data_IF_383894952284
#
_entry.id   IF_383894952284
#
_cell.length_a   1.000
_cell.length_b   1.000
_cell.length_c   1.000
_cell.angle_alpha   90.00
_cell.angle_beta   90.00
_cell.angle_gamma   90.00
#
_symmetry.space_group_name_H-M   'P 1'
#
loop_
_entity.id
_entity.type
_entity.pdbx_description
1 polymer ?
#
# COMPACT_ATOMS: atom_id res chain seq x y z
N UNK A 1 5.05 33.36 33.72
CA UNK A 1 5.19 32.37 32.29
C UNK A 1 5.82 32.56 31.34
N UNK A 2 6.95 32.04 31.19
CA UNK A 2 7.80 32.91 29.95
C UNK A 2 7.64 31.78 28.23
N UNK A 3 7.22 32.59 27.73
CA UNK A 3 7.04 32.17 26.34
C UNK A 3 8.04 31.28 25.84
N UNK A 4 8.92 30.85 26.26
CA UNK A 4 10.57 30.68 25.35
C UNK A 4 9.99 28.80 25.43
N UNK A 5 9.44 28.14 25.75
CA UNK A 5 9.62 26.47 26.01
C UNK A 5 7.97 26.14 24.94
N UNK A 6 7.82 26.78 23.62
CA UNK A 6 6.93 26.24 22.94
C UNK A 6 7.82 25.65 22.06
N UNK A 7 7.81 24.30 22.06
CA UNK A 7 8.56 22.98 20.84
C UNK A 7 7.62 22.76 19.91
N UNK A 8 7.05 23.57 19.21
CA UNK A 8 6.36 22.42 18.02
C UNK A 8 6.80 21.12 17.59
N UNK A 9 5.68 20.15 17.17
CA UNK A 9 6.31 18.55 16.43
C UNK A 9 5.31 18.84 15.10
N UNK A 10 6.42 18.36 14.04
CA UNK A 10 6.16 18.37 12.94
C UNK A 10 5.08 16.72 12.65
N UNK A 11 3.99 16.51 12.30
CA UNK A 11 3.55 15.34 12.01
C UNK A 11 4.33 14.34 10.71
N UNK A 12 4.96 13.19 11.03
CA UNK A 12 5.68 12.70 9.81
C UNK A 12 4.57 12.03 8.38
N UNK A 13 3.59 12.59 8.59
CA UNK A 13 3.17 11.73 7.27
C UNK A 13 2.28 12.97 6.62
N UNK A 14 1.51 14.35 7.01
CA UNK A 14 1.12 15.48 6.45
C UNK A 14 1.65 16.81 7.03
N UNK A 15 2.88 16.53 7.30
CA UNK A 15 3.69 17.72 7.97
C UNK A 15 3.24 18.77 8.85
N UNK A 16 2.04 18.67 8.92
CA UNK A 16 1.44 19.55 9.80
C UNK A 16 2.02 20.01 11.37
N UNK A 17 2.09 21.18 11.49
CA UNK A 17 2.91 21.58 12.91
C UNK A 17 1.73 21.42 14.13
N UNK A 18 1.91 21.02 15.34
CA UNK A 18 0.96 21.22 15.83
C UNK A 18 1.87 20.93 17.39
N UNK A 19 1.14 21.68 18.53
CA UNK A 19 1.44 22.10 19.99
C UNK A 19 1.23 20.57 20.86
N UNK A 20 2.36 20.07 22.04
CA UNK A 20 2.25 19.24 22.52
C UNK A 20 2.72 19.60 23.82
N UNK A 21 2.77 20.86 24.66
CA UNK A 21 3.43 21.62 25.53
C UNK A 21 2.95 21.09 26.74
N UNK A 22 1.35 20.83 26.64
CA UNK A 22 0.49 20.39 27.81
C UNK A 22 0.39 18.60 27.87
N UNK A 23 1.20 18.43 26.81
CA UNK A 23 1.36 16.68 26.71
C UNK A 23 2.48 16.08 27.59
N UNK A 24 2.28 15.42 28.76
CA UNK A 24 3.99 14.92 29.04
C UNK A 24 4.38 13.99 28.50
N UNK A 25 5.80 14.25 28.27
CA UNK A 25 6.99 13.91 27.82
C UNK A 25 6.64 12.08 27.99
N UNK A 26 6.48 11.59 26.55
CA UNK A 26 6.84 10.00 25.76
C UNK A 26 5.29 9.63 25.78
N UNK A 27 4.36 10.42 25.55
CA UNK A 27 2.89 10.36 25.54
C UNK A 27 2.32 10.22 23.86
N UNK A 28 1.53 9.08 24.01
CA UNK A 28 0.87 9.07 22.20
C UNK A 28 -0.09 10.02 22.14
N UNK A 29 0.15 10.81 20.85
CA UNK A 29 -0.90 12.07 20.85
C UNK A 29 -1.04 11.86 19.21
N UNK A 30 -2.63 12.54 19.11
CA UNK A 30 -3.07 12.16 17.30
C UNK A 30 -2.97 13.53 16.68
N UNK A 31 -2.28 13.89 15.22
CA UNK A 31 -2.27 14.63 14.46
C UNK A 31 -3.67 15.25 14.29
N UNK A 32 -3.98 16.24 14.58
CA UNK A 32 -5.66 17.40 14.32
C UNK A 32 -5.61 17.17 12.71
N UNK A 33 -5.09 17.39 11.88
CA UNK A 33 -5.46 17.06 10.65
C UNK A 33 -5.25 15.53 10.15
N UNK A 34 -4.79 14.69 10.00
CA UNK A 34 -4.55 13.11 9.44
C UNK A 34 -4.59 12.30 10.92
N UNK A 35 -5.34 12.51 11.84
CA UNK A 35 -5.58 11.29 13.06
C UNK A 35 -4.01 10.59 12.80
N UNK A 36 -2.82 10.59 12.39
CA UNK A 36 -1.80 9.67 12.74
C UNK A 36 -1.25 9.91 13.83
N UNK A 37 -0.72 8.41 14.63
CA UNK A 37 -0.36 8.82 16.32
C UNK A 37 0.85 9.25 15.94
N UNK A 38 1.33 10.42 16.47
CA UNK A 38 3.04 10.63 17.11
C UNK A 38 2.96 10.51 18.70
N UNK A 39 4.52 10.15 19.05
CA UNK A 39 5.22 10.12 20.09
C UNK A 39 5.66 11.71 20.91
N UNK A 40 5.17 12.23 21.42
CA UNK A 40 5.84 13.47 21.98
C UNK A 40 7.37 13.24 22.64
N UNK A 41 8.19 13.98 21.89
CA UNK A 41 10.06 13.11 22.51
C UNK A 41 10.19 13.92 23.75
N UNK A 42 10.58 12.84 24.32
CA UNK A 42 11.29 13.01 25.75
C UNK A 42 12.21 13.50 26.04
N UNK A 43 13.08 14.03 27.03
CA UNK A 43 14.51 14.28 27.10
C UNK A 43 15.37 13.11 27.26
N UNK A 44 15.95 12.41 26.02
CA UNK A 44 16.93 11.01 25.85
C UNK A 44 17.10 10.35 27.06
N UNK A 45 16.61 9.91 27.27
CA UNK A 45 16.85 8.63 28.41
C UNK A 45 18.28 8.48 28.09
N UNK A 46 19.19 8.04 29.61
CA UNK A 46 20.23 8.09 29.60
C UNK A 46 20.76 6.31 28.29
N UNK A 47 21.52 6.53 27.31
CA UNK A 47 21.90 5.33 26.87
C UNK A 47 22.05 3.89 27.67
N UNK A 48 21.20 3.29 27.14
CA UNK A 48 21.86 1.87 27.96
C UNK A 48 22.95 1.45 27.36
N UNK A 49 23.77 1.02 28.58
CA UNK A 49 25.05 0.73 28.25
C UNK A 49 25.43 -0.10 26.72
N UNK A 50 26.28 0.03 26.35
CA UNK A 50 26.55 -0.75 24.57
C UNK A 50 27.18 -2.25 25.52
N UNK A 51 25.97 -3.11 25.00
CA UNK A 51 26.05 -4.67 25.63
C UNK A 51 27.14 -5.66 24.57
N UNK A 52 28.44 -5.82 25.78
CA UNK A 52 29.66 -6.50 24.18
C UNK A 52 28.99 -7.45 23.86
N UNK A 53 29.31 -7.74 22.33
CA UNK A 53 29.19 -8.60 21.51
C UNK A 53 29.48 -10.24 22.32
N UNK A 54 28.69 -11.28 22.40
CA UNK A 54 28.84 -12.54 22.71
C UNK A 54 29.80 -13.19 21.72
N UNK A 55 30.66 -13.59 22.07
CA UNK A 55 31.33 -14.52 21.19
C UNK A 55 30.64 -15.57 20.10
N UNK A 56 31.44 -15.44 19.01
CA UNK A 56 30.92 -16.34 17.93
C UNK A 56 31.29 -17.97 18.35
N UNK A 57 29.86 -18.75 18.86
CA UNK A 57 29.95 -19.89 18.98
C UNK A 57 29.65 -20.38 16.93
N UNK A 58 30.85 -21.52 17.21
CA UNK A 58 30.60 -22.00 15.70
C UNK A 58 29.40 -23.09 15.64
N UNK A 59 28.96 -23.60 14.35
CA UNK A 59 27.71 -23.85 14.11
C UNK A 59 28.38 -25.39 14.51
N UNK A 60 27.18 -26.15 15.51
CA UNK A 60 26.93 -27.52 15.04
C UNK A 60 27.01 -28.31 13.54
N UNK A 61 28.24 -29.36 13.57
CA UNK A 61 27.51 -30.05 12.08
C UNK A 61 25.68 -30.39 11.78
N UNK A 62 25.66 -30.54 10.24
CA UNK A 62 24.15 -30.80 10.02
C UNK A 62 23.95 -32.40 10.38
N UNK A 63 22.84 -32.56 10.91
CA UNK A 63 22.05 -33.88 11.80
C UNK A 63 21.77 -34.48 10.52
N UNK A 64 21.77 -35.95 10.58
CA UNK A 64 20.92 -36.69 9.44
C UNK A 64 19.63 -36.47 9.20
N UNK A 65 18.82 -36.54 7.87
CA UNK A 65 17.50 -36.29 7.82
C UNK A 65 16.84 -37.72 8.26
N UNK A 66 15.92 -37.62 9.18
CA UNK A 66 14.79 -38.64 9.55
C UNK A 66 13.93 -38.95 8.13
N UNK A 67 13.40 -39.81 8.44
CA UNK A 67 12.51 -40.01 7.09
C UNK A 67 10.64 -39.59 7.18
N UNK A 68 10.22 -38.96 6.10
CA UNK A 68 8.99 -38.45 6.63
C UNK A 68 7.67 -39.17 6.39
N UNK A 69 7.31 -39.60 7.80
CA UNK A 69 6.02 -40.36 8.10
C UNK A 69 4.77 -39.76 7.41
N UNK A 70 4.47 -40.08 6.56
CA UNK A 70 3.21 -40.22 5.58
C UNK A 70 2.03 -40.65 6.38
N UNK A 71 1.21 -39.81 7.67
CA UNK A 71 0.27 -40.60 7.87
C UNK A 71 -1.22 -39.56 8.24
N UNK A 72 -2.67 -40.05 7.49
CA UNK A 72 -3.37 -39.55 8.12
C UNK A 72 -4.41 -38.62 7.38
N UNK A 73 -5.51 -39.38 6.86
CA UNK A 73 -6.85 -38.64 6.34
C UNK A 73 -7.76 -38.45 7.20
N UNK A 74 -8.58 -37.24 7.14
CA UNK A 74 -9.32 -36.14 7.84
C UNK A 74 -10.79 -36.49 7.10
N UNK A 75 -11.67 -36.39 7.38
CA UNK A 75 -13.23 -36.47 6.58
C UNK A 75 -13.47 -35.10 6.96
N UNK A 76 -14.58 -34.26 6.35
CA UNK A 76 -14.86 -33.10 5.76
C UNK A 76 -16.10 -32.93 7.19
N UNK A 77 -16.21 -31.82 7.61
CA UNK A 77 -17.58 -31.31 8.47
C UNK A 77 -18.69 -31.16 8.07
N UNK A 78 -19.60 -31.72 8.95
CA UNK A 78 -21.15 -31.05 7.92
C UNK A 78 -21.64 -29.94 8.96
N UNK A 79 -22.08 -28.63 8.15
CA UNK A 79 -21.86 -27.52 8.33
C UNK A 79 -24.02 -27.04 8.79
N UNK A 80 -24.07 -27.37 10.24
CA UNK A 80 -25.28 -26.98 11.06
C UNK A 80 -25.42 -25.17 11.15
N UNK A 81 -25.89 -24.52 10.14
CA UNK A 81 -25.98 -23.14 10.38
C UNK A 81 -27.08 -23.13 11.44
N UNK A 82 -27.32 -22.48 12.53
CA UNK A 82 -28.00 -21.97 13.41
C UNK A 82 -28.95 -20.72 13.15
N UNK A 83 -30.47 -20.50 12.87
CA UNK A 83 -31.16 -19.50 12.12
C UNK A 83 -31.23 -18.46 13.27
N UNK A 84 -30.67 -18.57 13.97
CA UNK A 84 -30.51 -17.23 15.21
C UNK A 84 -29.82 -16.40 14.54
N UNK A 85 -28.40 -16.56 13.94
CA UNK A 85 -27.39 -15.99 13.32
C UNK A 85 -28.47 -14.83 11.79
N UNK A 86 -29.57 -15.03 11.46
CA UNK A 86 -30.28 -14.09 10.53
C UNK A 86 -30.80 -13.20 11.31
N UNK A 87 -31.71 -13.26 12.09
CA UNK A 87 -32.09 -12.87 13.28
C UNK A 87 -31.44 -11.36 13.67
N UNK A 88 -30.59 -11.83 14.30
CA UNK A 88 -29.48 -10.82 14.97
C UNK A 88 -28.90 -9.99 13.75
N UNK A 89 -28.51 -10.47 12.76
CA UNK A 89 -28.29 -9.41 11.29
C UNK A 89 -29.71 -8.65 10.98
N UNK A 90 -30.71 -8.64 11.55
CA UNK A 90 -32.63 -8.12 10.87
C UNK A 90 -32.30 -6.56 11.66
N UNK A 91 -31.88 -7.00 13.05
CA UNK A 91 -31.56 -5.66 14.12
C UNK A 91 -30.94 -4.86 14.07
N UNK A 92 -29.79 -5.46 13.59
CA UNK A 92 -28.98 -4.21 13.44
C UNK A 92 -29.20 -3.17 12.21
N UNK A 93 -29.65 -4.30 11.08
CA UNK A 93 -29.85 -3.22 9.56
C UNK A 93 -30.88 -2.03 10.01
N UNK A 94 -31.87 -2.57 11.13
CA UNK A 94 -32.67 -1.17 11.32
C UNK A 94 -32.32 -0.17 12.64
N UNK A 95 -31.65 -0.60 13.30
CA UNK A 95 -30.90 0.45 14.23
C UNK A 95 -29.75 1.49 13.62
N UNK A 96 -29.06 0.53 12.40
CA UNK A 96 -28.32 1.58 11.76
C UNK A 96 -28.51 3.14 10.82
N UNK A 97 -30.20 2.95 10.67
CA UNK A 97 -30.37 3.91 9.77
C UNK A 97 -31.18 4.91 10.40
N UNK A 98 -31.14 4.71 11.52
CA UNK A 98 -31.58 6.28 12.60
C UNK A 98 -30.43 7.15 12.96
N UNK A 99 -29.19 6.63 13.31
CA UNK A 99 -28.15 7.12 13.67
C UNK A 99 -27.79 8.44 12.27
N UNK A 100 -27.78 7.88 11.05
CA UNK A 100 -27.07 8.55 10.22
C UNK A 100 -27.68 9.58 10.57
N UNK A 101 -29.22 9.76 9.42
CA UNK A 101 -30.11 10.82 10.13
C UNK A 101 -29.55 12.41 11.09
N UNK A 102 -29.53 11.46 12.09
CA UNK A 102 -28.80 12.89 13.14
C UNK A 102 -27.56 13.09 13.12
N UNK A 103 -26.70 12.51 12.79
CA UNK A 103 -25.09 12.94 11.92
C UNK A 103 -25.12 13.66 10.60
N UNK A 104 -26.09 13.17 10.18
CA UNK A 104 -25.80 14.20 8.68
C UNK A 104 -26.40 15.55 8.61
N UNK A 105 -27.55 15.30 9.18
CA UNK A 105 -28.12 16.80 9.81
C UNK A 105 -27.77 17.67 10.54
N UNK A 106 -26.91 17.57 11.62
CA UNK A 106 -26.37 18.70 11.96
C UNK A 106 -24.67 19.72 11.13
N UNK A 107 -24.72 18.77 9.67
CA UNK A 107 -23.37 19.72 9.50
C UNK A 107 -23.77 20.77 9.36
N UNK A 108 -22.91 22.18 9.90
CA UNK A 108 -22.61 23.57 9.63
C UNK A 108 -22.68 24.06 8.15
N UNK A 109 -23.44 25.02 7.89
CA UNK A 109 -23.31 24.99 6.87
C UNK A 109 -22.46 26.09 6.13
N UNK A 110 -22.09 26.10 4.98
CA UNK A 110 -20.50 26.29 4.56
C UNK A 110 -20.46 27.47 4.49
N UNK A 111 -19.83 28.55 5.79
CA UNK A 111 -19.74 30.09 5.68
C UNK A 111 -19.35 30.08 4.25
N UNK A 112 -19.80 31.25 3.58
CA UNK A 112 -19.93 31.87 2.40
C UNK A 112 -18.24 32.15 2.42
N UNK A 113 -17.38 31.99 1.69
CA UNK A 113 -15.94 32.41 1.53
C UNK A 113 -16.08 34.01 0.99
N UNK A 114 -15.67 35.21 1.74
CA UNK A 114 -15.68 36.34 0.86
C UNK A 114 -14.72 36.46 -0.65
N UNK A 115 -15.92 37.22 -1.52
CA UNK A 115 -15.60 36.80 -3.02
C UNK A 115 -13.96 37.37 -2.87
N UNK A 116 -13.12 36.26 -3.59
CA UNK A 116 -11.59 36.75 -3.79
C UNK A 116 -12.04 37.07 -5.50
N UNK A 117 -11.66 38.59 -5.10
CA UNK A 117 -11.47 39.48 -6.80
C UNK A 117 -11.13 38.85 -8.05
N UNK A 118 -11.28 38.96 -8.85
CA UNK A 118 -11.26 38.28 -9.96
C UNK A 118 -9.51 38.23 -10.57
N UNK A 119 -9.21 36.77 -10.28
CA UNK A 119 -7.90 36.37 -10.70
C UNK A 119 -7.55 36.40 -11.64
N UNK A 120 -6.16 37.23 -12.25
CA UNK A 120 -5.75 37.16 -13.86
C UNK A 120 -5.80 35.93 -14.33
N UNK A 121 -6.80 36.02 -15.09
CA UNK A 121 -7.52 35.00 -16.29
C UNK A 121 -5.64 34.24 -17.05
N UNK A 122 -5.28 33.62 -16.37
CA UNK A 122 -4.17 32.78 -17.09
C UNK A 122 -5.21 32.17 -18.17
N UNK A 123 -3.86 32.59 -19.70
CA UNK A 123 -4.91 32.04 -20.45
C UNK A 123 -5.09 30.37 -20.72
N UNK A 124 -6.50 30.00 -20.89
CA UNK A 124 -6.52 28.41 -20.24
C UNK A 124 -5.56 28.12 -21.49
N UNK A 125 -4.67 27.60 -21.24
CA UNK A 125 -3.38 26.34 -22.09
C UNK A 125 -4.52 25.45 -22.42
N UNK A 126 -5.27 25.37 -24.04
CA UNK A 126 -5.86 24.14 -24.10
C UNK A 126 -4.73 22.68 -24.49
N UNK A 127 -4.87 22.33 -23.56
CA UNK A 127 -3.84 20.85 -23.17
C UNK A 127 -4.98 19.99 -23.99
N UNK A 128 -4.66 19.73 -25.06
CA UNK A 128 -5.22 18.31 -25.83
C UNK A 128 -4.72 17.20 -24.85
N UNK A 129 -6.16 16.16 -24.40
CA UNK A 129 -6.03 15.46 -23.65
C UNK A 129 -5.30 14.33 -24.50
N UNK A 130 -4.07 14.29 -23.15
CA UNK A 130 -3.29 13.14 -23.56
C UNK A 130 -4.30 11.65 -23.92
N UNK A 131 -3.63 11.17 -24.77
CA UNK A 131 -3.57 9.80 -25.31
C UNK A 131 -4.35 8.73 -24.60
N UNK A 132 -5.24 7.97 -23.69
CA UNK A 132 -5.95 7.17 -23.11
C UNK A 132 -5.38 6.28 -23.59
N UNK A 133 -5.20 5.06 -22.58
CA UNK A 133 -5.10 3.66 -22.92
C UNK A 133 -6.05 2.86 -22.18
N UNK A 134 -6.87 2.03 -22.65
CA UNK A 134 -7.14 1.13 -21.89
C UNK A 134 -7.13 -0.19 -21.72
N UNK A 135 -7.34 -0.89 -20.93
CA UNK A 135 -6.35 -2.33 -20.23
C UNK A 135 -7.48 -3.14 -20.12
N UNK A 136 -7.65 -4.14 -19.88
CA UNK A 136 -8.23 -5.20 -19.61
C UNK A 136 -7.44 -5.61 -18.01
N UNK A 137 -8.22 -5.67 -16.84
CA UNK A 137 -7.41 -6.44 -15.29
C UNK A 137 -8.08 -7.41 -15.11
N UNK A 138 -7.62 -8.51 -15.40
CA UNK A 138 -7.64 -10.09 -14.60
C UNK A 138 -6.76 -10.31 -13.18
N UNK A 139 -8.04 -10.18 -12.64
CA UNK A 139 -7.38 -10.75 -11.19
C UNK A 139 -8.06 -12.18 -10.75
N UNK A 140 -6.85 -13.23 -10.16
CA UNK A 140 -6.82 -14.11 -10.01
C UNK A 140 -5.91 -14.08 -8.50
N UNK A 141 -7.19 -13.92 -7.60
CA UNK A 141 -7.11 -13.85 -5.79
C UNK A 141 -6.84 -15.62 -5.34
N UNK A 142 -5.98 -15.45 -4.32
CA UNK A 142 -6.31 -16.86 -3.25
C UNK A 142 -6.11 -16.09 -1.90
N UNK A 143 -6.92 -16.17 -1.13
CA UNK A 143 -6.39 -16.00 0.08
C UNK A 143 -6.78 -17.18 1.42
N UNK A 144 -6.56 -16.95 2.38
CA UNK A 144 -6.63 -18.26 3.22
C UNK A 144 -7.76 -17.67 4.39
N UNK A 145 -7.55 -16.44 4.58
CA UNK A 145 -9.00 -15.93 4.88
C UNK A 145 -10.29 -15.58 4.86
N UNK A 146 -11.78 -15.85 5.74
CA UNK A 146 -12.46 -15.99 5.18
C UNK A 146 -13.02 -14.45 5.58
N UNK A 147 -12.61 -13.38 6.22
CA UNK A 147 -12.83 -12.32 5.93
C UNK A 147 -12.66 -11.77 4.78
N UNK A 148 -13.21 -10.59 3.54
CA UNK A 148 -13.37 -10.09 2.49
C UNK A 148 -11.49 -9.60 2.52
N UNK A 149 -10.72 -10.29 1.73
CA UNK A 149 -9.57 -9.89 1.43
C UNK A 149 -9.59 -8.70 1.20
N UNK A 150 -8.02 -8.28 1.06
CA UNK A 150 -7.25 -6.87 0.62
C UNK A 150 -8.36 -6.84 -1.01
N UNK A 151 -8.88 -5.55 -1.36
CA UNK A 151 -9.39 -5.61 -2.45
C UNK A 151 -8.18 -4.58 -3.69
N UNK A 152 -7.80 -5.54 -4.01
CA UNK A 152 -6.30 -5.99 -4.67
C UNK A 152 -6.90 -4.94 -6.11
N UNK A 153 -7.95 -5.16 -7.01
CA UNK A 153 -8.66 -4.67 -8.05
C UNK A 153 -9.09 -3.32 -8.30
N UNK A 154 -9.62 -3.24 -6.72
CA UNK A 154 -9.93 -1.80 -6.59
C UNK A 154 -9.30 -0.82 -6.56
N UNK A 155 -7.85 -1.18 -5.84
CA UNK A 155 -6.48 -0.32 -5.84
C UNK A 155 -5.68 -0.29 -6.75
N UNK A 156 -5.66 -1.26 -7.80
CA UNK A 156 -4.92 -1.19 -8.63
C UNK A 156 -5.82 -0.43 -9.89
N UNK A 157 -6.56 -0.69 -10.00
CA UNK A 157 -7.91 0.02 -10.66
C UNK A 157 -7.57 1.46 -10.43
N UNK A 158 -7.50 2.07 -9.09
CA UNK A 158 -7.28 3.55 -8.92
C UNK A 158 -6.06 4.10 -9.30
N UNK A 159 -4.49 3.24 -9.19
CA UNK A 159 -3.53 2.97 -9.32
C UNK A 159 -3.44 3.77 -10.92
N UNK A 160 -4.09 2.69 -11.60
CA UNK A 160 -3.79 3.20 -13.22
C UNK A 160 -4.58 4.26 -13.48
N UNK A 161 -6.06 3.98 -13.10
CA UNK A 161 -6.81 5.89 -13.29
C UNK A 161 -5.61 6.77 -13.12
N UNK A 162 -4.88 7.14 -11.93
CA UNK A 162 -4.01 8.04 -11.39
C UNK A 162 -3.14 8.65 -12.50
N UNK A 163 -2.74 7.16 -13.27
CA UNK A 163 -1.32 7.24 -14.19
C UNK A 163 -2.03 7.48 -15.53
N UNK A 164 -3.25 7.75 -15.42
CA UNK A 164 -3.92 8.08 -16.82
C UNK A 164 -4.31 6.37 -17.57
N UNK A 165 -4.20 5.52 -17.51
CA UNK A 165 -4.62 4.26 -17.85
C UNK A 165 -6.23 3.46 -17.95
N UNK A 166 -6.94 3.70 -18.19
CA UNK A 166 -8.01 3.65 -18.16
C UNK A 166 -8.60 1.90 -17.78
N UNK A 167 -9.15 1.30 -17.09
CA UNK A 167 -9.74 -0.03 -16.62
C UNK A 167 -10.56 -0.13 -17.86
N UNK A 168 -10.92 -1.10 -18.99
CA UNK A 168 -11.59 -1.12 -19.84
C UNK A 168 -12.99 -1.91 -19.49
N UNK A 169 -14.14 -1.57 -19.97
CA UNK A 169 -15.51 -2.26 -19.40
C UNK A 169 -15.22 -3.40 -19.80
N UNK A 170 -15.58 -4.25 -19.71
CA UNK A 170 -16.34 -6.05 -19.95
C UNK A 170 -16.84 -5.89 -21.02
N UNK A 171 -15.84 -6.42 -22.21
CA UNK A 171 -16.37 -6.46 -23.82
C UNK A 171 -16.08 -5.34 -24.08
N UNK A 172 -15.39 -4.14 -24.26
CA UNK A 172 -14.38 -3.68 -24.90
C UNK A 172 -13.05 -3.71 -25.46
N UNK A 173 -12.54 -3.96 -26.38
CA UNK A 173 -11.06 -4.33 -27.15
C UNK A 173 -10.46 -3.42 -26.37
N UNK A 174 -9.45 -3.73 -25.29
CA UNK A 174 -8.86 -3.25 -24.63
C UNK A 174 -6.84 -3.03 -25.54
N UNK A 175 -6.44 -2.10 -25.26
CA UNK A 175 -4.91 -2.02 -26.03
C UNK A 175 -4.28 -2.78 -25.03
N UNK A 176 -4.35 -3.41 -23.91
CA UNK A 176 -3.37 -4.55 -23.41
C UNK A 176 -3.99 -5.00 -22.01
N UNK A 177 -3.46 -6.28 -21.16
CA UNK A 177 -4.22 -7.11 -20.53
C UNK A 177 -3.17 -6.60 -19.09
N UNK A 178 -3.90 -6.56 -18.20
CA UNK A 178 -3.08 -6.36 -16.93
C UNK A 178 -3.44 -7.92 -16.26
N UNK A 179 -2.94 -9.15 -15.80
CA UNK A 179 -3.07 -10.17 -15.64
C UNK A 179 -2.24 -9.83 -14.08
N UNK A 180 -2.71 -9.95 -12.66
CA UNK A 180 -2.62 -9.92 -11.73
C UNK A 180 -2.74 -11.47 -10.88
N UNK A 181 -1.78 -12.06 -10.42
CA UNK A 181 -1.51 -13.20 -9.24
C UNK A 181 -1.69 -12.72 -8.18
N UNK A 182 -2.65 -12.80 -7.31
CA UNK A 182 -2.48 -12.51 -5.68
C UNK A 182 -2.83 -13.11 -4.88
N UNK A 183 -1.81 -13.72 -3.91
CA UNK A 183 -1.47 -14.67 -3.09
C UNK A 183 -1.63 -14.48 -2.02
N UNK A 184 -2.17 -14.48 -0.97
CA UNK A 184 -1.87 -14.49 0.50
C UNK A 184 -1.87 -15.77 1.07
N UNK A 185 -0.60 -16.04 1.91
CA UNK A 185 -0.39 -17.69 2.50
C UNK A 185 -0.27 -16.68 4.48
N UNK A 186 -0.17 -18.32 4.96
CA UNK A 186 -0.34 -17.94 6.48
C UNK A 186 0.29 -19.48 6.85
N UNK A 187 1.22 -19.60 8.13
CA UNK A 187 2.02 -20.41 7.87
C UNK A 187 3.72 -20.50 9.16
N UNK A 188 3.66 -21.29 9.54
CA UNK A 188 4.58 -21.51 10.41
C UNK A 188 6.20 -21.73 9.51
N UNK A 189 6.02 -22.65 8.39
CA UNK A 189 7.05 -22.55 7.22
C UNK A 189 8.29 -21.54 6.90
N UNK A 190 7.12 -20.13 7.12
CA UNK A 190 8.28 -19.42 6.64
C UNK A 190 9.60 -18.48 8.10
N UNK A 191 9.13 -18.64 8.99
CA UNK A 191 10.27 -18.19 10.25
C UNK A 191 10.48 -19.48 11.44
N UNK A 192 11.32 -19.51 12.33
CA UNK A 192 11.89 -21.10 13.09
C UNK A 192 10.91 -21.09 13.96
N UNK A 193 9.59 -21.57 13.80
CA UNK A 193 8.35 -22.18 14.68
C UNK A 193 7.62 -20.94 15.11
N UNK A 194 7.67 -19.56 14.37
CA UNK A 194 6.71 -18.55 14.58
C UNK A 194 5.51 -18.67 13.30
N UNK A 195 4.52 -18.08 13.73
CA UNK A 195 3.25 -17.80 12.64
C UNK A 195 3.67 -16.67 12.25
N UNK A 196 3.65 -16.63 10.65
CA UNK A 196 3.87 -15.43 9.69
C UNK A 196 2.82 -15.57 8.70
N UNK A 197 2.44 -13.97 8.12
CA UNK A 197 1.73 -14.08 7.42
C UNK A 197 2.60 -13.50 6.16
N UNK A 198 2.40 -13.95 5.00
CA UNK A 198 2.88 -13.55 3.75
C UNK A 198 1.60 -13.08 2.68
N UNK A 199 2.01 -11.78 2.16
CA UNK A 199 1.06 -11.43 0.86
C UNK A 199 1.87 -10.99 -0.17
N UNK A 200 2.00 -11.80 -1.38
CA UNK A 200 2.47 -11.79 -2.63
C UNK A 200 1.61 -11.15 -3.76
N UNK A 201 1.89 -10.67 -4.68
CA UNK A 201 1.64 -10.41 -6.04
C UNK A 201 2.77 -10.30 -7.48
N UNK A 202 1.96 -10.68 -8.59
CA UNK A 202 2.50 -10.88 -9.48
C UNK A 202 1.83 -10.20 -10.66
N UNK A 203 2.25 -8.88 -11.57
CA UNK A 203 1.41 -8.07 -11.86
C UNK A 203 2.51 -8.33 -13.61
N UNK A 204 1.53 -9.26 -14.28
CA UNK A 204 2.23 -8.95 -16.30
C UNK A 204 1.20 -8.44 -16.97
N UNK A 205 1.99 -7.31 -17.12
CA UNK A 205 1.15 -6.61 -18.74
C UNK A 205 1.15 -7.27 -20.14
N UNK A 206 0.24 -7.65 -20.42
CA UNK A 206 0.78 -8.43 -22.49
C UNK A 206 -0.05 -7.87 -23.02
N UNK A 207 0.79 -6.94 -24.15
CA UNK A 207 0.29 -6.40 -25.20
C UNK A 207 0.19 -7.37 -26.41
N UNK A 208 -0.75 -7.49 -27.09
CA UNK A 208 -0.89 -8.74 -27.58
C UNK A 208 -0.87 -10.24 -27.19
N UNK A 209 -0.07 -10.93 -27.43
CA UNK A 209 0.64 -11.71 -27.33
C UNK A 209 1.62 -11.65 -26.44
N UNK A 210 2.70 -10.89 -26.20
CA UNK A 210 4.04 -10.50 -25.81
C UNK A 210 3.46 -10.17 -24.36
N UNK A 211 4.40 -10.45 -23.40
CA UNK A 211 4.84 -10.26 -22.14
C UNK A 211 5.32 -9.29 -22.02
N UNK A 212 5.36 -7.64 -21.82
CA UNK A 212 6.16 -6.28 -21.76
C UNK A 212 6.47 -5.99 -20.70
N UNK A 213 5.76 -6.55 -19.46
CA UNK A 213 6.11 -6.07 -17.66
C UNK A 213 5.39 -7.16 -16.65
N UNK A 214 6.99 -7.31 -16.01
CA UNK A 214 6.31 -7.75 -15.18
C UNK A 214 6.78 -7.36 -13.73
N UNK A 215 6.03 -7.40 -12.87
CA UNK A 215 6.05 -6.60 -11.42
C UNK A 215 6.10 -7.41 -10.18
N UNK A 216 6.59 -7.29 -9.34
CA UNK A 216 6.27 -8.60 -7.82
C UNK A 216 6.57 -7.62 -6.81
N UNK A 217 5.11 -7.56 -5.72
CA UNK A 217 5.36 -7.17 -4.37
C UNK A 217 5.04 -8.01 -3.89
N UNK A 218 5.67 -8.06 -2.69
CA UNK A 218 5.23 -8.59 -1.48
C UNK A 218 5.67 -7.73 0.09
N UNK A 219 4.57 -8.91 1.03
CA UNK A 219 5.08 -8.35 2.30
C UNK A 219 5.11 -8.97 3.07
N UNK A 220 5.53 -9.06 4.20
CA UNK A 220 5.80 -10.19 5.45
C UNK A 220 5.55 -9.56 6.95
N UNK A 221 5.12 -10.47 7.56
CA UNK A 221 5.09 -9.73 9.00
C UNK A 221 5.52 -10.91 9.42
N UNK A 222 6.17 -10.82 10.61
CA UNK A 222 7.18 -11.83 12.18
C UNK A 222 6.19 -11.67 13.11
N UNK A 223 5.93 -13.05 13.59
CA UNK A 223 4.89 -13.49 14.66
C UNK A 223 6.42 -13.40 15.72
N UNK A 224 5.56 -12.23 16.58
CA UNK A 224 6.60 -12.14 17.95
C UNK A 224 5.41 -12.83 19.17
N UNK A 225 6.36 -13.02 20.68
CA UNK A 225 5.06 -13.56 21.32
C UNK A 225 3.75 -12.45 21.76
N UNK A 226 2.72 -13.02 21.85
CA UNK A 226 1.12 -12.20 21.65
C UNK A 226 0.51 -11.34 20.29
N UNK A 227 1.31 -11.61 19.25
CA UNK A 227 0.79 -11.73 17.66
C UNK A 227 -0.22 -12.42 17.58
N UNK A 228 -1.82 -11.47 17.10
CA UNK A 228 -2.97 -12.05 16.94
C UNK A 228 -2.34 -12.29 15.26
N UNK A 229 -3.59 -13.12 14.84
CA UNK A 229 -3.57 -13.30 13.25
C UNK A 229 -4.04 -12.11 12.55
N UNK A 230 -4.98 -10.83 13.47
CA UNK A 230 -5.08 -9.82 12.72
C UNK A 230 -4.22 -8.61 12.66
N UNK A 231 -3.45 -8.73 13.48
CA UNK A 231 -1.87 -7.96 13.49
C UNK A 231 -0.81 -8.46 12.74
N UNK A 232 -0.78 -9.65 12.68
CA UNK A 232 -0.13 -9.82 11.52
C UNK A 232 -0.54 -9.96 10.38
N UNK A 233 -1.38 -10.21 10.03
CA UNK A 233 -2.10 -9.78 8.71
C UNK A 233 -2.12 -8.31 7.98
N UNK A 234 -2.32 -7.25 8.85
CA UNK A 234 -2.24 -6.31 9.17
C UNK A 234 -0.69 -5.33 8.86
N UNK A 235 0.25 -5.99 9.38
CA UNK A 235 1.77 -6.44 9.29
C UNK A 235 1.87 -6.11 8.06
N UNK A 236 1.66 -7.35 7.21
CA UNK A 236 1.60 -8.01 6.12
C UNK A 236 1.37 -7.15 5.12
N UNK A 237 -0.24 -6.43 5.27
CA UNK A 237 -0.61 -5.62 4.20
C UNK A 237 0.25 -4.44 4.43
N UNK A 238 0.06 -3.69 5.14
CA UNK A 238 0.83 -2.71 5.39
C UNK A 238 2.52 -2.52 4.56
N UNK A 239 2.95 -3.67 5.18
CA UNK A 239 4.30 -4.34 4.32
C UNK A 239 4.10 -4.37 2.62
N UNK A 240 3.31 -4.54 2.28
CA UNK A 240 2.98 -4.94 0.59
C UNK A 240 2.21 -3.97 -0.10
N UNK A 241 1.23 -3.08 1.19
CA UNK A 241 1.10 -1.67 0.07
C UNK A 241 2.65 -0.64 -0.02
N UNK A 242 3.74 -1.19 0.71
CA UNK A 242 4.91 -0.44 0.38
C UNK A 242 5.16 -0.66 -0.40
N UNK A 243 5.68 -2.18 -0.88
CA UNK A 243 5.97 -2.75 -2.09
C UNK A 243 6.13 -1.75 -3.13
N UNK A 244 7.30 -1.48 -3.94
CA UNK A 244 7.30 -0.71 -4.97
C UNK A 244 6.65 -1.41 -6.34
N UNK A 245 6.83 -2.82 -6.35
CA UNK A 245 6.11 -3.15 -7.63
C UNK A 245 4.84 -2.86 -7.20
N UNK A 246 3.69 -2.60 -6.24
CA UNK A 246 2.56 -2.73 -6.13
C UNK A 246 2.63 -0.85 -6.01
N UNK A 247 3.24 -0.06 -5.57
CA UNK A 247 3.35 1.31 -5.10
C UNK A 247 3.14 2.02 -6.67
N UNK A 248 4.20 1.50 -7.67
CA UNK A 248 4.83 1.82 -8.88
C UNK A 248 4.47 0.87 -9.79
N UNK A 249 3.23 0.52 -9.27
CA UNK A 249 2.44 -0.94 -10.70
C UNK A 249 1.61 0.27 -11.95
N UNK A 250 1.13 1.16 -11.38
CA UNK A 250 -0.02 1.52 -12.41
C UNK A 250 1.17 2.89 -13.24
N UNK A 251 1.88 3.58 -12.78
CA UNK A 251 3.10 4.25 -13.28
C UNK A 251 3.75 3.15 -14.38
N UNK A 252 4.37 2.18 -13.92
CA UNK A 252 5.11 1.30 -14.77
C UNK A 252 4.66 0.94 -15.50
N UNK A 253 3.41 0.68 -15.69
CA UNK A 253 2.27 0.21 -16.57
C UNK A 253 1.97 1.25 -17.90
N UNK A 254 1.77 2.60 -17.22
CA UNK A 254 1.26 3.72 -17.82
C UNK A 254 3.02 4.28 -18.79
N UNK A 255 3.42 4.21 -18.55
CA UNK A 255 5.03 4.07 -18.74
C UNK A 255 5.23 2.71 -19.82
N UNK A 256 5.14 1.77 -19.96
CA UNK A 256 5.33 0.83 -20.69
C UNK A 256 4.19 0.92 -21.67
N UNK A 257 3.01 1.69 -21.61
CA UNK A 257 2.15 1.55 -22.85
C UNK A 257 2.17 3.30 -23.24
N UNK A 258 3.31 3.69 -23.13
CA UNK A 258 3.46 5.52 -23.64
C UNK A 258 2.80 6.48 -23.22
N UNK A 259 2.11 6.20 -22.35
CA UNK A 259 1.07 7.10 -21.84
C UNK A 259 1.91 8.15 -20.77
N UNK A 260 1.75 9.81 -21.76
CA UNK A 260 2.69 10.59 -21.43
C UNK A 260 2.53 11.25 -20.27
N UNK A 261 1.80 11.42 -19.22
CA UNK A 261 1.47 12.19 -17.92
C UNK A 261 1.85 11.02 -16.67
N UNK A 262 2.57 9.76 -17.66
CA UNK A 262 3.36 8.95 -16.01
C UNK A 262 4.84 9.03 -16.12
N UNK A 263 5.77 10.16 -16.90
CA UNK A 263 6.58 10.29 -16.69
C UNK A 263 6.68 10.75 -15.52
N UNK A 264 6.32 11.49 -14.69
CA UNK A 264 7.01 12.06 -12.95
C UNK A 264 6.44 11.21 -12.34
N UNK A 265 5.79 10.54 -12.04
CA UNK A 265 5.86 8.75 -11.58
C UNK A 265 6.75 7.64 -11.41
N UNK A 266 6.93 7.91 -13.13
CA UNK A 266 8.14 6.56 -13.56
C UNK A 266 9.74 6.94 -13.02
N UNK A 267 9.88 8.76 -12.72
CA UNK A 267 10.81 9.11 -12.20
C UNK A 267 10.78 8.81 -10.71
N UNK A 268 9.93 8.86 -10.00
CA UNK A 268 10.14 8.23 -8.53
C UNK A 268 10.18 6.41 -8.47
N UNK A 269 9.63 5.81 -9.34
CA UNK A 269 10.19 4.04 -9.61
C UNK A 269 11.86 4.34 -9.67
N UNK A 270 12.59 5.24 -10.83
CA UNK A 270 13.74 4.82 -11.14
C UNK A 270 14.49 5.26 -9.59
N UNK A 271 14.29 6.25 -8.93
CA UNK A 271 14.85 6.59 -7.70
C UNK A 271 15.16 5.37 -6.76
N UNK A 272 14.10 3.94 -6.66
CA UNK A 272 13.99 3.34 -5.56
C UNK A 272 15.13 2.42 -6.31
N UNK A 273 15.74 1.33 -5.42
CA UNK A 273 16.79 0.22 -5.68
C UNK A 273 15.78 -0.95 -6.20
N UNK A 274 15.07 -1.30 -6.02
CA UNK A 274 14.32 -2.37 -6.78
C UNK A 274 13.54 -2.44 -7.60
N UNK A 275 13.21 -0.89 -8.40
CA UNK A 275 12.37 -0.82 -9.44
C UNK A 275 13.30 -0.17 -10.23
N UNK A 276 14.78 0.31 -10.26
CA UNK A 276 15.43 1.15 -10.85
C UNK A 276 15.79 0.62 -12.22
N UNK A 277 16.12 -0.92 -12.32
CA UNK A 277 16.51 -1.71 -13.72
C UNK A 277 14.79 -1.86 -14.89
N UNK A 278 14.53 -2.23 -13.86
CA UNK A 278 13.18 -2.14 -14.38
C UNK A 278 12.23 -1.02 -15.23
N UNK A 279 12.22 0.04 -14.47
CA UNK A 279 11.86 1.94 -14.50
C UNK A 279 13.10 2.04 -16.03
N UNK A 280 14.36 1.72 -15.57
CA UNK A 280 15.36 2.07 -17.00
C UNK A 280 15.17 1.30 -17.97
N UNK A 281 14.84 0.02 -18.55
CA UNK A 281 14.62 -0.72 -19.53
C UNK A 281 13.06 0.19 -20.14
N UNK A 282 12.21 0.02 -19.37
CA UNK A 282 10.99 0.31 -19.70
C UNK A 282 11.04 2.23 -20.28
N UNK A 283 11.92 3.19 -20.18
CA UNK A 283 12.58 4.20 -20.49
C UNK A 283 12.93 3.96 -21.53
N UNK A 284 13.93 3.55 -21.59
CA UNK A 284 15.17 3.31 -22.94
C UNK A 284 14.23 2.77 -23.67
N UNK A 285 13.32 1.61 -24.04
CA UNK A 285 12.97 1.30 -24.70
C UNK A 285 11.42 2.13 -25.34
N UNK A 286 11.14 2.99 -24.41
CA UNK A 286 9.92 4.27 -25.13
C UNK A 286 10.85 5.52 -25.60
N UNK A 287 12.43 5.40 -26.00
CA UNK A 287 12.72 6.13 -26.04
C UNK A 287 12.88 7.23 -25.36
N UNK A 288 12.22 7.44 -24.08
CA UNK A 288 12.24 8.55 -22.80
C UNK A 288 13.40 9.22 -22.35
N UNK A 289 13.63 10.51 -22.42
CA UNK A 289 15.13 11.14 -22.25
C UNK A 289 14.98 12.22 -20.93
N UNK A 290 13.60 12.02 -20.40
CA UNK A 290 13.43 12.85 -19.38
C UNK A 290 12.78 14.41 -20.10
N UNK A 291 11.61 14.14 -19.65
CA UNK A 291 10.64 15.68 -20.26
C UNK A 291 11.41 17.06 -19.25
N UNK A 292 11.73 16.91 -18.09
CA UNK A 292 12.15 17.98 -17.56
C UNK A 292 13.39 17.82 -17.42
N UNK A 293 13.63 18.88 -16.40
CA UNK A 293 15.04 18.95 -15.59
C UNK A 293 15.51 17.92 -14.58
N UNK A 294 14.31 17.44 -13.50
CA UNK A 294 13.91 16.33 -13.06
C UNK A 294 14.39 14.97 -13.33
N UNK A 295 13.73 14.60 -14.27
CA UNK A 295 13.77 13.36 -14.77
C UNK A 295 15.13 12.98 -15.72
N UNK A 296 15.50 14.46 -16.41
CA UNK A 296 16.90 14.13 -16.93
C UNK A 296 17.75 13.62 -15.59
N UNK A 297 17.54 14.39 -14.27
CA UNK A 297 18.91 14.13 -13.42
C UNK A 297 18.66 12.20 -12.88
N UNK A 298 17.36 12.07 -12.82
CA UNK A 298 17.23 10.82 -12.29
C UNK A 298 17.32 9.84 -13.10
N UNK A 299 17.39 9.93 -14.41
CA UNK A 299 17.94 9.05 -15.62
C UNK A 299 19.43 8.96 -15.59
N UNK A 300 20.08 10.71 -15.19
CA UNK A 300 21.19 10.05 -15.32
C UNK A 300 21.90 9.42 -13.56
N UNK A 301 21.13 9.55 -13.24
CA UNK A 301 21.73 9.18 -11.26
C UNK A 301 21.32 7.33 -11.58
N UNK A 302 20.35 6.93 -12.55
CA UNK A 302 20.21 5.84 -12.48
C UNK A 302 21.20 4.68 -13.11
N UNK A 303 21.75 5.55 -14.17
CA UNK A 303 22.45 4.81 -15.25
C UNK A 303 24.18 4.88 -14.62
#
# INVERSE_FOLDING_TARGET
MDASDLVPIVCPTCATEFDVSRLPKGTKTACPKCRTIVVVPGASAPRPPVAVPPARVSPPPPSPLAPKRIEGSKKPPTNNVPVLAIVLAAVVFVGAGAGAFWFYGQQPRPVPQPASGPAPSRPASTVLPAARKNVALELRSRGWRQAPAFDVASALKHSLASAGVVVAASGSAPDARVVVEYEERRGASYTNGSTATVIEMQLDLEVGSARVLTLHGSGSSGGGPGSTEDSLYREALEAFQRSPGFVHGGSLVAGTLGVGDGSASIVDALLKRETRDLALDVLEKNGWQGSDARGRAALAAAR
#
